data_IF_687409019200
#
_entry.id   IF_687409019200
#
_cell.length_a   1.000
_cell.length_b   1.000
_cell.length_c   1.000
_cell.angle_alpha   90.00
_cell.angle_beta   90.00
_cell.angle_gamma   90.00
#
_symmetry.space_group_name_H-M   'P 1'
#
loop_
_entity.id
_entity.type
_entity.pdbx_description
1 polymer ?
#
# COMPACT_ATOMS: atom_id res chain seq x y z
N UNK A 1 1.79 20.50 -17.80
CA UNK A 1 0.05 20.40 -17.75
C UNK A 1 0.05 18.96 -16.69
N UNK A 2 -0.06 19.30 -15.85
CA UNK A 2 -0.59 18.22 -14.84
C UNK A 2 -2.19 17.97 -15.22
N UNK A 3 -2.40 16.72 -15.65
CA UNK A 3 -3.45 15.94 -15.94
C UNK A 3 -3.88 15.54 -14.83
N UNK A 4 -4.87 15.99 -14.45
CA UNK A 4 -5.87 15.63 -13.02
C UNK A 4 -6.94 14.57 -13.72
N UNK A 5 -6.30 13.38 -13.08
CA UNK A 5 -6.66 12.05 -13.57
C UNK A 5 -7.98 12.08 -12.74
N UNK A 6 -9.13 12.06 -13.26
CA UNK A 6 -9.86 12.47 -12.29
C UNK A 6 -10.33 10.80 -11.45
N UNK A 7 -9.91 10.68 -10.57
CA UNK A 7 -9.96 9.65 -9.59
C UNK A 7 -11.76 9.34 -9.17
N UNK A 8 -12.09 8.14 -9.85
CA UNK A 8 -13.47 8.00 -9.84
C UNK A 8 -13.46 8.07 -8.03
N UNK A 9 -14.68 8.66 -6.96
CA UNK A 9 -14.65 8.62 -5.72
C UNK A 9 -14.37 7.11 -5.05
N UNK A 10 -14.46 6.65 -5.91
CA UNK A 10 -14.29 4.90 -5.19
C UNK A 10 -12.56 4.19 -5.11
N UNK A 11 -11.85 5.12 -6.19
CA UNK A 11 -10.50 4.67 -6.61
C UNK A 11 -9.72 5.41 -5.02
N UNK A 12 -9.35 4.86 -4.05
CA UNK A 12 -8.25 5.98 -3.51
C UNK A 12 -6.68 5.95 -3.91
N UNK A 13 -6.56 5.16 -5.06
CA UNK A 13 -5.17 5.42 -5.98
C UNK A 13 -5.49 5.46 -7.73
N UNK A 14 -4.50 5.72 -8.54
CA UNK A 14 -4.82 5.87 -9.65
C UNK A 14 -4.32 4.04 -10.63
N UNK A 15 -5.20 3.41 -10.94
CA UNK A 15 -4.71 1.76 -11.00
C UNK A 15 -3.78 1.67 -12.39
N UNK A 16 -3.26 2.69 -13.21
CA UNK A 16 -2.72 2.64 -13.91
C UNK A 16 -1.10 3.31 -14.22
N UNK A 17 -0.96 3.52 -12.46
CA UNK A 17 0.27 4.08 -11.86
C UNK A 17 0.96 2.42 -11.65
N UNK A 18 2.49 2.52 -11.47
CA UNK A 18 3.63 1.31 -10.84
C UNK A 18 2.49 1.01 -10.10
N UNK A 19 2.82 -0.14 -9.08
CA UNK A 19 2.51 -0.71 -8.11
C UNK A 19 2.83 0.06 -7.17
N UNK A 20 4.34 0.41 -6.43
CA UNK A 20 4.68 1.43 -5.48
C UNK A 20 3.91 2.32 -5.24
N UNK A 21 3.45 2.84 -6.33
CA UNK A 21 2.99 4.57 -6.40
C UNK A 21 1.41 4.16 -6.05
N UNK A 22 0.75 3.23 -6.70
CA UNK A 22 -0.24 3.12 -6.25
C UNK A 22 -0.26 3.09 -4.39
N UNK A 23 0.42 1.89 -4.27
CA UNK A 23 0.58 1.91 -2.54
C UNK A 23 0.51 3.31 -1.73
N UNK A 24 2.04 4.16 -2.32
CA UNK A 24 2.12 5.19 -1.82
C UNK A 24 0.34 6.42 -1.91
N UNK A 25 0.33 6.23 -2.98
CA UNK A 25 -0.85 7.27 -3.20
C UNK A 25 -2.33 6.69 -2.26
N UNK A 26 -2.50 5.64 -2.17
CA UNK A 26 -3.48 4.96 -0.93
C UNK A 26 -3.34 5.15 0.27
N UNK A 27 -2.02 5.11 0.44
CA UNK A 27 -1.73 5.98 2.19
C UNK A 27 -1.47 6.95 2.38
N UNK A 28 -1.18 7.60 1.36
CA UNK A 28 -1.52 9.35 1.38
C UNK A 28 -3.07 9.72 1.49
N UNK A 29 -3.73 9.14 0.84
CA UNK A 29 -5.26 8.88 0.53
C UNK A 29 -5.63 8.91 1.37
N UNK A 30 -5.66 7.94 2.28
CA UNK A 30 -6.61 7.39 3.51
C UNK A 30 -5.87 7.73 4.84
N UNK A 31 -4.83 8.37 4.80
CA UNK A 31 -4.55 9.08 6.07
C UNK A 31 -4.58 10.23 6.74
N UNK A 32 -5.88 10.79 7.59
CA UNK A 32 -5.66 11.84 7.55
C UNK A 32 -4.87 11.67 9.32
N UNK A 33 -3.97 11.67 9.07
CA UNK A 33 -2.80 11.86 10.53
C UNK A 33 -1.15 11.49 9.53
N UNK A 34 -0.70 11.87 10.59
CA UNK A 34 1.11 11.98 10.35
C UNK A 34 1.28 10.67 10.51
N UNK A 35 0.81 9.83 11.43
CA UNK A 35 1.71 8.56 11.77
C UNK A 35 0.10 7.75 12.17
N UNK A 36 0.43 6.20 11.84
CA UNK A 36 -0.52 5.38 12.41
C UNK A 36 0.16 4.36 13.81
N UNK A 37 -0.33 3.35 13.82
CA UNK A 37 0.44 2.67 14.93
C UNK A 37 0.65 1.63 14.74
N UNK A 38 -0.45 0.86 13.71
CA UNK A 38 -0.40 -0.26 12.78
C UNK A 38 -0.60 -0.55 11.81
N UNK A 39 0.17 -0.77 10.49
CA UNK A 39 0.16 -0.78 9.45
C UNK A 39 -0.47 -2.42 8.79
N UNK A 40 -0.82 -2.64 8.76
CA UNK A 40 -1.15 -4.26 8.45
C UNK A 40 -1.48 -4.61 6.61
N UNK A 41 -0.47 -5.30 6.01
CA UNK A 41 -0.04 -5.83 4.47
C UNK A 41 -1.52 -7.00 4.36
N UNK A 42 -2.46 -6.50 3.86
CA UNK A 42 -3.48 -7.59 3.49
C UNK A 42 -3.17 -8.25 1.85
N UNK A 43 -2.38 -9.59 2.32
CA UNK A 43 -1.44 -10.12 0.55
C UNK A 43 -2.60 -10.57 0.20
N UNK A 44 -2.83 -9.71 -1.16
CA UNK A 44 -3.92 -9.99 -1.84
C UNK A 44 -3.29 -10.48 -3.55
N UNK A 45 -2.39 -9.88 -3.43
CA UNK A 45 -1.20 -9.79 -4.59
C UNK A 45 -1.46 -11.23 -5.40
N UNK A 46 -1.39 -11.63 -6.60
CA UNK A 46 -1.15 -13.00 -6.93
C UNK A 46 0.06 -13.01 -7.25
N UNK A 47 1.06 -12.96 -6.60
CA UNK A 47 2.59 -13.28 -6.82
C UNK A 47 3.52 -13.02 -5.58
N UNK A 48 3.99 -13.60 -5.39
CA UNK A 48 5.64 -13.06 -4.07
C UNK A 48 5.85 -11.97 -4.69
N UNK A 49 6.36 -12.17 -5.70
CA UNK A 49 6.84 -10.99 -6.35
C UNK A 49 6.27 -9.58 -6.17
N UNK A 50 4.93 -9.12 -6.57
CA UNK A 50 3.90 -8.14 -6.49
C UNK A 50 3.85 -8.27 -4.64
N UNK A 51 3.63 -9.27 -3.65
CA UNK A 51 3.53 -8.78 -2.23
C UNK A 51 4.56 -8.27 -1.91
N UNK A 52 5.36 -8.82 -2.17
CA UNK A 52 7.33 -7.77 -1.46
C UNK A 52 7.52 -6.79 -2.21
N UNK A 53 6.79 -6.46 -3.41
CA UNK A 53 7.03 -5.31 -3.79
C UNK A 53 6.22 -4.34 -2.58
N UNK A 54 4.67 -4.27 -2.28
CA UNK A 54 3.71 -3.72 -1.64
C UNK A 54 4.80 -3.80 -0.15
N UNK A 55 4.85 -4.78 0.43
CA UNK A 55 5.37 -5.01 1.58
C UNK A 55 6.49 -3.99 1.60
N UNK A 56 7.98 -3.66 0.90
CA UNK A 56 9.12 -3.24 0.55
C UNK A 56 8.48 -1.47 1.00
N UNK A 57 7.47 -1.32 0.37
CA UNK A 57 6.62 0.21 0.20
C UNK A 57 5.97 0.44 1.27
N UNK A 58 5.89 -0.51 2.38
CA UNK A 58 5.15 -0.18 3.70
C UNK A 58 6.09 -0.60 4.76
N UNK A 59 7.40 -1.25 4.45
CA UNK A 59 8.90 -1.11 5.58
C UNK A 59 9.28 0.66 5.48
N UNK A 60 9.16 1.20 4.11
CA UNK A 60 9.59 2.84 4.01
C UNK A 60 8.87 3.58 5.27
N UNK A 61 7.60 3.27 5.21
CA UNK A 61 6.80 4.02 6.06
C UNK A 61 7.44 3.63 7.82
N UNK A 62 7.20 3.02 7.64
CA UNK A 62 7.91 2.12 9.15
C UNK A 62 9.51 3.39 9.52
N UNK A 63 10.54 3.05 8.57
CA UNK A 63 11.61 3.77 8.71
C UNK A 63 11.63 5.09 8.21
N UNK A 64 10.42 5.75 8.17
CA UNK A 64 10.18 7.27 8.36
C UNK A 64 9.39 7.45 9.22
N UNK A 65 8.89 6.69 10.36
CA UNK A 65 8.24 7.07 11.34
C UNK A 65 6.43 7.14 11.38
N UNK A 66 6.36 7.24 10.02
CA UNK A 66 4.67 7.06 9.63
C UNK A 66 4.27 5.57 10.22
N UNK A 67 4.59 4.73 10.09
CA UNK A 67 3.64 3.21 10.96
C UNK A 67 4.56 3.27 12.01
N UNK A 68 4.21 2.78 13.57
CA UNK A 68 4.71 1.79 14.34
C UNK A 68 5.20 0.82 14.21
N UNK A 69 4.09 0.03 13.85
CA UNK A 69 4.50 -1.32 13.72
C UNK A 69 3.78 -1.45 12.08
N UNK A 70 4.17 -2.84 11.78
CA UNK A 70 4.12 -3.20 10.82
C UNK A 70 3.91 -4.97 10.55
N UNK A 71 2.42 -5.46 10.06
CA UNK A 71 1.80 -6.95 9.77
C UNK A 71 1.93 -6.85 8.70
N UNK A 72 1.62 -8.69 8.37
CA UNK A 72 0.75 -9.19 7.56
C UNK A 72 -0.21 -9.92 7.77
N UNK A 73 -1.08 -10.01 6.97
CA UNK A 73 -2.65 -10.81 6.81
C UNK A 73 -2.71 -11.58 5.93
N UNK A 74 -3.28 -12.34 6.14
CA UNK A 74 -3.81 -13.83 4.70
C UNK A 74 -2.51 -14.06 3.97
N UNK A 75 -1.58 -14.38 4.87
CA UNK A 75 -0.58 -14.93 4.19
C UNK A 75 -0.37 -16.26 4.37
N UNK A 76 -1.12 -16.96 3.19
CA UNK A 76 -1.13 -18.42 2.76
C UNK A 76 -0.40 -19.20 1.74
N UNK A 77 -0.60 -20.17 2.01
CA UNK A 77 0.59 -21.37 0.78
C UNK A 77 -0.78 -21.58 0.07
N UNK A 78 -0.70 -21.19 -1.33
CA UNK A 78 -2.03 -21.80 -2.10
C UNK A 78 -1.92 -23.56 -2.22
N UNK A 79 -0.90 -24.10 -1.33
CA UNK A 79 -0.84 -25.68 -1.74
C UNK A 79 -0.95 -26.21 -0.23
N UNK A 80 -1.35 -25.69 0.30
CA UNK A 80 -1.54 -26.15 2.08
C UNK A 80 -3.10 -26.57 1.92
#
# INVERSE_FOLDING_TARGET
MMDTINLNPYYIYTPRLPLKDQVRQSLATLLQTVYIDSLVFHATEQSHNLAMEVYCEYEKFVDVGRAKQLGISNLYNPND
#
